data_IF_142386695839
#
_entry.id   IF_142386695839
#
_cell.length_a   1.000
_cell.length_b   1.000
_cell.length_c   1.000
_cell.angle_alpha   90.00
_cell.angle_beta   90.00
_cell.angle_gamma   90.00
#
_symmetry.space_group_name_H-M   'P 1'
#
loop_
_entity.id
_entity.type
_entity.pdbx_description
1 polymer ?
#
# COMPACT_ATOMS: atom_id res chain seq x y z
N UNK A 1 -5.46 -9.95 -1.59
CA UNK A 1 -4.48 -8.74 -0.95
C UNK A 1 -2.83 -9.23 -0.42
N UNK A 2 -1.73 -8.71 -0.62
CA UNK A 2 -0.68 -9.91 -0.22
C UNK A 2 -0.48 -9.50 1.40
N UNK A 3 -0.89 -10.23 2.22
CA UNK A 3 0.02 -10.28 3.46
C UNK A 3 1.62 -10.16 3.38
N UNK A 4 2.07 -10.11 2.47
CA UNK A 4 3.95 -10.67 2.52
C UNK A 4 4.26 -8.92 1.63
N UNK A 5 3.43 -8.62 1.47
CA UNK A 5 3.95 -6.58 1.52
C UNK A 5 4.14 -5.83 2.47
N UNK A 6 3.26 -6.04 3.67
CA UNK A 6 3.01 -5.81 4.85
C UNK A 6 4.01 -6.31 5.84
N UNK A 7 3.77 -7.27 5.94
CA UNK A 7 4.74 -8.02 6.84
C UNK A 7 6.49 -7.62 6.08
N UNK A 8 7.17 -7.77 5.09
CA UNK A 8 7.92 -6.78 4.54
C UNK A 8 8.19 -5.57 4.88
N UNK A 9 7.39 -4.57 4.84
CA UNK A 9 7.46 -3.47 5.55
C UNK A 9 7.38 -3.53 6.57
N UNK A 10 6.61 -4.17 7.61
CA UNK A 10 7.05 -4.26 8.91
C UNK A 10 8.37 -5.00 9.15
N UNK A 11 8.90 -5.28 8.84
CA UNK A 11 10.06 -5.98 9.44
C UNK A 11 11.72 -4.62 8.69
N UNK A 12 11.61 -3.90 7.70
CA UNK A 12 12.27 -2.97 8.30
C UNK A 12 11.71 -1.49 8.36
N UNK A 13 10.47 -1.37 8.81
CA UNK A 13 9.75 -0.13 9.68
C UNK A 13 8.72 -0.53 10.42
N UNK A 14 9.29 -0.80 11.86
CA UNK A 14 8.10 -1.46 12.68
C UNK A 14 6.90 -0.79 13.05
N UNK A 15 6.08 -1.29 13.01
CA UNK A 15 5.04 -0.78 13.30
C UNK A 15 3.76 -1.78 13.98
N UNK A 16 2.75 -1.54 14.66
CA UNK A 16 2.02 -1.97 15.21
C UNK A 16 0.47 -2.18 14.31
N UNK A 17 -0.20 -3.16 14.01
CA UNK A 17 -1.40 -3.06 13.49
C UNK A 17 -2.63 -3.60 14.32
N UNK A 18 -3.62 -2.71 14.18
CA UNK A 18 -4.36 -2.78 15.56
C UNK A 18 -6.05 -3.25 14.54
N UNK A 19 -5.80 -3.05 13.33
CA UNK A 19 -6.88 -2.96 12.66
C UNK A 19 -6.10 -3.24 11.31
N UNK A 20 -6.69 -4.27 10.04
CA UNK A 20 -7.07 -4.07 8.71
C UNK A 20 -8.07 -4.86 7.97
N UNK A 21 -8.55 -3.92 7.39
CA UNK A 21 -10.03 -4.43 6.57
C UNK A 21 -9.57 -4.09 4.87
N UNK A 22 -9.72 -5.07 4.32
CA UNK A 22 -9.92 -5.27 3.02
C UNK A 22 -11.62 -4.98 2.76
N UNK A 23 -11.93 -3.70 2.15
CA UNK A 23 -12.99 -4.12 1.36
C UNK A 23 -13.50 -4.03 -0.24
N UNK A 24 -14.48 -4.40 -0.88
CA UNK A 24 -14.12 -4.31 -2.22
C UNK A 24 -13.43 -3.29 -2.97
N UNK A 25 -13.69 -2.05 -2.44
CA UNK A 25 -13.61 -0.83 -3.22
C UNK A 25 -12.41 0.01 -2.40
N UNK A 26 -12.34 -0.38 -1.32
CA UNK A 26 -10.98 0.47 -0.38
C UNK A 26 -10.30 -0.28 0.56
N UNK A 27 -9.31 0.47 1.01
CA UNK A 27 -8.66 -0.54 2.30
C UNK A 27 -8.74 0.45 3.45
N UNK A 28 -8.74 -0.02 4.93
CA UNK A 28 -9.01 0.46 5.90
C UNK A 28 -8.21 -0.02 7.23
N UNK A 29 -6.92 0.96 7.46
CA UNK A 29 -6.04 0.28 8.45
C UNK A 29 -6.14 1.22 9.85
N UNK A 30 -5.58 0.80 10.89
CA UNK A 30 -5.68 1.23 12.10
C UNK A 30 -4.28 0.76 12.55
N UNK A 31 -3.60 1.29 13.16
CA UNK A 31 -1.62 0.97 13.14
C UNK A 31 -1.64 2.31 14.39
N UNK A 32 -0.68 1.47 15.31
CA UNK A 32 0.15 2.37 16.07
C UNK A 32 1.55 2.51 15.86
N UNK A 33 2.23 3.95 16.05
CA UNK A 33 3.63 3.81 15.64
C UNK A 33 4.59 3.75 16.52
N UNK A 34 5.12 3.46 16.51
CA UNK A 34 6.49 3.75 17.89
C UNK A 34 6.82 5.42 17.56
N UNK A 35 6.83 5.58 19.64
CA UNK A 35 7.03 6.71 19.76
C UNK A 35 7.84 8.21 19.15
N UNK A 36 9.11 6.95 18.67
CA UNK A 36 10.25 7.76 18.01
C UNK A 36 10.12 7.94 16.27
N UNK A 37 8.80 7.09 15.88
CA UNK A 37 9.04 7.20 14.67
C UNK A 37 7.66 7.12 13.86
N UNK A 38 6.87 8.25 13.43
CA UNK A 38 5.92 9.00 13.39
C UNK A 38 5.32 8.79 11.99
N UNK A 39 6.80 8.29 11.08
CA UNK A 39 6.42 8.08 9.08
C UNK A 39 5.76 7.05 8.86
N UNK A 40 4.22 7.15 9.07
CA UNK A 40 3.28 6.63 8.45
C UNK A 40 3.14 6.67 7.14
N UNK A 41 3.11 7.59 6.43
CA UNK A 41 3.24 8.38 5.14
C UNK A 41 4.03 7.07 4.18
N UNK A 42 5.70 7.26 4.35
CA UNK A 42 6.71 6.32 4.34
C UNK A 42 5.97 4.57 4.21
N UNK A 43 5.87 4.41 5.64
CA UNK A 43 5.04 2.89 5.36
C UNK A 43 4.04 2.53 4.27
N UNK A 44 3.14 3.49 4.52
CA UNK A 44 1.62 3.24 3.27
C UNK A 44 2.28 3.34 2.08
N UNK A 45 3.22 4.09 1.59
CA UNK A 45 4.03 4.33 0.55
C UNK A 45 4.41 2.99 -0.10
N UNK A 46 5.32 2.49 0.76
CA UNK A 46 6.39 1.08 0.69
C UNK A 46 5.37 -0.03 0.54
N UNK A 47 4.09 -0.24 1.19
CA UNK A 47 3.39 -1.08 0.82
C UNK A 47 2.66 -0.88 -0.16
N UNK A 48 2.03 0.08 -0.55
CA UNK A 48 0.90 0.89 -1.96
C UNK A 48 2.03 -0.11 -2.73
N UNK A 49 3.56 0.17 -2.82
CA UNK A 49 4.31 0.20 -3.77
C UNK A 49 4.62 -1.36 -3.82
N UNK A 50 4.78 -2.40 -2.55
CA UNK A 50 4.62 -3.57 -2.88
C UNK A 50 3.60 -4.41 -3.66
N UNK A 51 2.45 -3.42 -3.27
CA UNK A 51 1.41 -3.82 -3.67
C UNK A 51 1.22 -4.22 -5.41
N UNK A 52 1.54 -3.37 -5.55
CA UNK A 52 1.65 -3.04 -6.74
C UNK A 52 2.47 -3.13 -7.71
N UNK A 53 3.54 -3.97 -7.56
CA UNK A 53 4.58 -5.03 -7.91
C UNK A 53 3.96 -6.23 -7.86
N UNK A 54 3.15 -6.56 -6.40
CA UNK A 54 3.01 -7.72 -6.49
C UNK A 54 1.81 -8.85 -7.58
N UNK A 55 1.05 -7.82 -8.12
CA UNK A 55 0.00 -7.93 -8.74
C UNK A 55 0.48 -7.61 -10.12
N UNK A 56 -0.11 -8.63 -10.88
CA UNK A 56 -0.24 -8.92 -12.58
C UNK A 56 -1.09 -7.95 -13.17
N UNK A 57 -0.11 -7.25 -14.31
CA UNK A 57 -0.58 -6.17 -14.67
C UNK A 57 -1.77 -6.39 -15.55
N UNK A 58 -2.30 -6.76 -15.25
CA UNK A 58 -4.20 -6.85 -15.36
C UNK A 58 -4.76 -5.50 -16.22
N UNK A 59 -4.63 -4.78 -15.32
CA UNK A 59 -5.49 -3.53 -15.03
C UNK A 59 -5.21 -2.17 -16.39
N UNK A 60 -7.06 -2.01 -16.60
CA UNK A 60 -6.90 -0.67 -17.43
C UNK A 60 -6.14 0.19 -17.01
N UNK A 61 -5.16 1.13 -18.14
CA UNK A 61 -4.73 2.04 -17.83
C UNK A 61 -4.80 3.20 -18.81
N UNK A 62 -5.24 4.36 -18.83
CA UNK A 62 -5.38 5.38 -19.38
C UNK A 62 -3.73 5.67 -19.61
N UNK A 63 -3.89 6.46 -20.94
CA UNK A 63 -2.83 6.56 -21.49
C UNK A 63 -1.60 7.79 -20.87
N UNK A 64 -2.46 8.54 -20.12
CA UNK A 64 -2.12 9.23 -19.17
C UNK A 64 -1.48 8.82 -17.82
N UNK A 65 -1.92 7.78 -17.26
CA UNK A 65 -1.74 6.76 -16.18
C UNK A 65 -0.20 6.10 -16.58
N UNK A 66 -0.49 5.36 -18.38
CA UNK A 66 0.77 4.77 -18.52
C UNK A 66 2.04 5.86 -18.71
N UNK A 67 1.94 7.03 -19.18
CA UNK A 67 2.97 7.54 -19.28
C UNK A 67 3.23 8.15 -17.98
N UNK A 68 2.78 7.98 -17.43
CA UNK A 68 3.38 8.55 -15.24
C UNK A 68 3.92 7.07 -14.63
N UNK A 69 3.49 6.09 -15.61
CA UNK A 69 4.50 4.95 -14.82
C UNK A 69 3.31 4.42 -13.83
N UNK A 70 1.93 4.97 -13.46
CA UNK A 70 1.17 4.58 -13.00
C UNK A 70 0.16 3.49 -13.01
N UNK A 71 -0.38 2.58 -11.83
CA UNK A 71 -0.81 1.64 -11.87
C UNK A 71 -2.41 1.92 -11.80
N UNK A 72 -3.38 1.15 -12.32
CA UNK A 72 -4.80 1.41 -12.89
C UNK A 72 -5.31 1.20 -11.16
N UNK A 73 -4.69 0.64 -10.25
CA UNK A 73 -4.93 0.00 -9.09
C UNK A 73 -5.41 0.90 -8.18
N UNK A 74 -4.98 1.96 -7.77
CA UNK A 74 -5.07 3.19 -6.70
C UNK A 74 -6.15 4.48 -7.41
N UNK A 75 -6.89 4.38 -6.44
CA UNK A 75 -7.46 5.79 -7.02
C UNK A 75 -6.80 6.95 -6.98
N UNK A 76 -6.66 8.22 -7.87
CA UNK A 76 -6.28 9.24 -7.72
C UNK A 76 -7.15 10.25 -6.92
N UNK A 77 -6.46 10.63 -5.77
CA UNK A 77 -7.62 11.76 -5.34
C UNK A 77 -6.77 13.41 -5.57
#
# INVERSE_FOLDING_TARGET
MSREAVRRVRSRHPFRIEAWLVLPDHLHCVGNLPPDDGDFSRRWRLIKSGLSRALPKTERRSDSRKAAGERGIWQRH
#
